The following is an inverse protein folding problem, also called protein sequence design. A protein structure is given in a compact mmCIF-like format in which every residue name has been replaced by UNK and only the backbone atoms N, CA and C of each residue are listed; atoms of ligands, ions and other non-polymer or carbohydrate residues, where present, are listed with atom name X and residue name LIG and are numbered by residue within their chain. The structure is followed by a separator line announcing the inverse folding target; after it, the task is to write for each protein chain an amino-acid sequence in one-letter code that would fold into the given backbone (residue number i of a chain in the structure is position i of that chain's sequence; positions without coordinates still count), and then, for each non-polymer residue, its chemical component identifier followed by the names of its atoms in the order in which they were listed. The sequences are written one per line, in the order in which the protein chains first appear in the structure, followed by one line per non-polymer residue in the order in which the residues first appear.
data_IF_964867216909
#
_entry.id   IF_964867216909
#
_cell.length_a   1.000
_cell.length_b   1.000
_cell.length_c   1.000
_cell.angle_alpha   90.00
_cell.angle_beta   90.00
_cell.angle_gamma   90.00
#
_symmetry.space_group_name_H-M   'P 1'
#
loop_
_entity.id
_entity.type
_entity.pdbx_description
1 polymer ?
#
# COMPACT_ATOMS: atom_id res chain seq x y z
N UNK A 1 1.63 -47.86 -3.88
CA UNK A 1 2.71 -46.91 -5.34
C UNK A 1 0.71 -46.13 -5.76
N UNK A 2 -0.01 -46.42 -5.97
CA UNK A 2 -1.71 -45.76 -6.47
C UNK A 2 -1.37 -44.57 -5.52
N UNK A 3 -1.26 -44.21 -4.28
CA UNK A 3 -1.31 -43.55 -3.10
C UNK A 3 -0.33 -42.20 -3.27
N UNK A 4 0.98 -42.70 -4.30
CA UNK A 4 2.16 -41.66 -4.63
C UNK A 4 1.69 -40.84 -5.51
N UNK A 5 1.36 -41.91 -6.23
CA UNK A 5 0.99 -40.09 -7.67
C UNK A 5 0.00 -39.87 -7.51
N UNK A 6 -1.16 -40.14 -6.58
CA UNK A 6 -2.31 -39.32 -6.29
C UNK A 6 -1.54 -38.28 -5.42
N UNK A 7 -0.53 -38.30 -4.54
CA UNK A 7 0.18 -37.09 -4.25
C UNK A 7 0.90 -36.25 -4.92
N UNK A 8 1.64 -37.10 -5.96
CA UNK A 8 2.02 -36.22 -6.90
C UNK A 8 1.45 -35.33 -7.93
N UNK A 9 0.25 -35.74 -8.52
CA UNK A 9 -0.69 -35.53 -8.86
C UNK A 9 -1.31 -33.93 -8.01
N UNK A 10 -2.05 -33.84 -6.86
CA UNK A 10 -1.78 -33.03 -5.91
C UNK A 10 -1.00 -31.86 -5.84
N UNK A 11 0.03 -32.20 -6.01
CA UNK A 11 1.77 -31.20 -5.54
C UNK A 11 1.55 -30.32 -7.05
N UNK A 12 1.82 -31.51 -8.37
CA UNK A 12 1.65 -30.54 -9.64
C UNK A 12 0.80 -29.58 -9.60
N UNK A 13 -0.86 -29.96 -9.54
CA UNK A 13 -1.87 -29.10 -9.53
C UNK A 13 -1.70 -27.97 -8.70
N UNK A 14 -1.12 -28.08 -7.08
CA UNK A 14 -0.78 -27.09 -6.58
C UNK A 14 -0.08 -25.85 -6.90
N UNK A 15 1.11 -26.99 -7.98
CA UNK A 15 2.05 -25.71 -8.59
C UNK A 15 1.55 -24.99 -9.78
N UNK A 16 0.82 -25.48 -10.68
CA UNK A 16 0.67 -25.02 -11.51
C UNK A 16 -0.60 -23.58 -11.40
N UNK A 17 -1.25 -23.63 -10.01
CA UNK A 17 -2.21 -22.78 -9.47
C UNK A 17 -1.10 -21.29 -8.99
N UNK A 18 0.17 -21.43 -9.18
CA UNK A 18 0.39 -20.42 -7.91
C UNK A 18 1.72 -19.30 -8.60
N UNK A 19 1.00 -19.61 -10.63
CA UNK A 19 1.76 -18.55 -11.15
C UNK A 19 0.84 -17.44 -11.39
N UNK A 20 0.89 -16.26 -10.52
CA UNK A 20 -0.07 -14.78 -10.60
C UNK A 20 0.58 -14.03 -11.40
N UNK A 21 -0.26 -13.39 -11.98
CA UNK A 21 0.43 -11.68 -12.91
C UNK A 21 -0.13 -10.68 -12.58
N UNK A 22 1.29 -10.04 -12.49
CA UNK A 22 0.93 -8.63 -11.87
C UNK A 22 -0.54 -7.70 -12.74
N UNK A 23 -1.48 -7.24 -12.45
CA UNK A 23 -2.59 -6.23 -13.35
C UNK A 23 -2.37 -5.80 -14.40
N UNK A 24 -1.45 -4.91 -14.28
CA UNK A 24 -0.32 -3.04 -15.00
C UNK A 24 0.59 -4.03 -15.84
N UNK A 25 1.69 -4.49 -15.03
CA UNK A 25 2.61 -4.78 -16.15
C UNK A 25 2.51 -6.27 -16.98
N UNK A 26 1.50 -7.09 -16.52
CA UNK A 26 1.55 -8.16 -17.55
C UNK A 26 2.66 -9.50 -16.43
N UNK A 27 3.83 -8.40 -15.32
CA UNK A 27 4.60 -9.35 -15.21
C UNK A 27 4.56 -10.98 -14.30
N UNK A 28 4.42 -12.15 -14.68
CA UNK A 28 4.28 -13.57 -13.81
C UNK A 28 5.17 -13.72 -12.96
N UNK A 29 4.89 -13.90 -12.12
CA UNK A 29 6.01 -14.14 -10.70
C UNK A 29 5.52 -15.47 -9.96
N UNK A 30 5.74 -15.78 -9.03
CA UNK A 30 5.53 -17.05 -7.80
C UNK A 30 4.87 -15.94 -7.00
N UNK A 31 3.70 -16.01 -5.95
CA UNK A 31 3.21 -15.12 -5.08
C UNK A 31 2.36 -16.50 -4.00
N UNK A 32 3.37 -16.71 -2.27
CA UNK A 32 2.91 -17.62 -2.15
C UNK A 32 1.90 -16.95 -0.49
N UNK A 33 1.75 -15.33 -0.76
CA UNK A 33 0.68 -15.16 0.09
C UNK A 33 -0.29 -14.25 -0.49
N UNK A 34 -1.21 -14.39 -0.53
CA UNK A 34 -1.85 -13.85 -0.55
C UNK A 34 -2.52 -11.86 -0.93
N UNK A 35 -3.27 -11.64 -1.00
CA UNK A 35 -2.93 -9.71 -1.78
C UNK A 35 -3.90 -9.51 0.18
N UNK A 36 -4.63 -10.19 -0.06
CA UNK A 36 -5.67 -10.02 1.49
C UNK A 36 -5.01 -10.27 2.69
N UNK A 37 -4.18 -11.07 2.77
CA UNK A 37 -3.47 -12.03 3.83
C UNK A 37 -2.65 -10.47 4.35
N UNK A 38 -1.90 -9.99 2.99
CA UNK A 38 -1.25 -9.06 3.31
C UNK A 38 -1.08 -7.34 3.68
N UNK A 39 -2.70 -7.48 2.70
CA UNK A 39 -3.80 -5.93 3.58
C UNK A 39 -4.00 -6.28 4.74
N UNK A 40 -4.12 -7.50 5.31
CA UNK A 40 -4.43 -7.53 6.29
C UNK A 40 -3.32 -7.17 7.56
N UNK A 41 -2.12 -7.89 7.09
CA UNK A 41 -0.87 -7.79 8.10
C UNK A 41 -0.17 -6.49 8.09
N UNK A 42 -0.21 -5.31 6.85
CA UNK A 42 -0.21 -4.50 6.72
C UNK A 42 -0.82 -3.13 7.43
N UNK A 43 -2.07 -3.05 7.58
CA UNK A 43 -3.41 -2.90 8.48
C UNK A 43 -2.69 -2.75 9.69
N UNK A 44 -2.62 -3.94 10.31
CA UNK A 44 -1.95 -4.12 11.82
C UNK A 44 -0.94 -3.89 12.00
N UNK A 45 0.01 -3.84 11.39
CA UNK A 45 1.39 -2.92 11.33
C UNK A 45 1.05 -1.81 11.41
N UNK A 46 0.45 -1.38 10.73
CA UNK A 46 0.15 0.34 10.41
C UNK A 46 -0.57 0.84 11.39
N UNK A 47 -1.57 -0.06 12.15
CA UNK A 47 -1.95 0.63 13.71
C UNK A 47 -1.13 0.43 14.73
N UNK A 48 -0.33 -0.59 14.44
CA UNK A 48 0.34 -1.04 16.09
C UNK A 48 1.44 0.65 15.96
N UNK A 49 2.18 0.79 14.55
CA UNK A 49 3.01 2.16 14.83
C UNK A 49 2.27 3.68 15.07
N UNK A 50 0.87 3.67 14.59
CA UNK A 50 0.50 4.85 14.61
C UNK A 50 0.03 4.91 16.49
N UNK A 51 -0.25 3.74 17.11
CA UNK A 51 -0.49 3.50 18.63
C UNK A 51 0.55 3.22 19.43
N UNK A 52 1.75 3.43 18.50
CA UNK A 52 3.05 3.50 19.44
C UNK A 52 3.27 4.69 20.02
N UNK A 53 3.61 4.95 21.43
CA UNK A 53 4.05 6.05 22.25
C UNK A 53 5.15 7.28 21.79
N UNK A 54 5.92 6.55 20.52
CA UNK A 54 7.16 7.12 20.22
C UNK A 54 6.46 7.40 18.63
N UNK A 55 5.36 7.17 18.27
CA UNK A 55 5.18 7.86 16.99
C UNK A 55 4.18 9.02 17.70
N UNK A 56 4.96 10.56 17.38
CA UNK A 56 3.85 11.57 17.66
C UNK A 56 3.19 11.78 16.41
N UNK A 57 1.72 11.36 16.19
CA UNK A 57 1.01 11.94 15.24
C UNK A 57 0.96 13.33 15.13
N UNK A 58 1.45 14.34 13.70
CA UNK A 58 0.30 15.44 13.70
C UNK A 58 -0.99 15.34 12.92
N UNK A 59 -1.94 15.91 13.81
CA UNK A 59 -3.34 15.95 13.54
C UNK A 59 -3.61 17.79 13.39
N UNK A 60 -4.91 17.81 12.98
CA UNK A 60 -5.46 19.62 13.28
C UNK A 60 -4.17 20.78 12.67
N UNK A 61 -3.18 20.60 11.79
CA UNK A 61 -2.51 21.25 11.43
C UNK A 61 -2.78 21.36 10.14
N UNK A 62 -2.29 22.75 9.53
CA UNK A 62 -2.36 22.84 8.25
C UNK A 62 -1.52 21.70 7.36
N UNK A 63 -0.26 21.26 7.79
CA UNK A 63 0.49 20.23 7.10
C UNK A 63 -0.23 19.28 7.19
N UNK A 64 -1.26 18.62 8.26
CA UNK A 64 -1.16 17.40 8.43
C UNK A 64 -2.82 17.23 7.30
N UNK A 65 -3.17 18.71 7.43
CA UNK A 65 -4.78 18.94 6.50
C UNK A 65 -3.88 18.70 5.15
N UNK A 66 -3.02 19.11 4.31
CA UNK A 66 -2.91 19.25 3.63
C UNK A 66 -1.96 17.63 2.71
N UNK A 67 -1.79 17.32 3.76
CA UNK A 67 -1.00 15.71 3.49
C UNK A 67 -2.29 14.81 3.12
N UNK A 68 -2.80 15.17 3.63
CA UNK A 68 -4.41 14.12 3.94
C UNK A 68 -4.98 14.95 2.38
N UNK A 69 -5.38 16.18 2.90
CA UNK A 69 -6.12 16.76 0.89
C UNK A 69 -5.26 16.14 -0.21
N UNK A 70 -3.83 15.95 -0.64
CA UNK A 70 -3.20 15.66 -1.43
C UNK A 70 -3.48 14.42 -1.51
N UNK A 71 -3.06 13.48 -0.71
CA UNK A 71 -3.10 11.96 -0.59
C UNK A 71 -4.27 11.98 -1.16
N UNK A 72 -6.01 12.21 -0.82
CA UNK A 72 -7.18 12.08 -1.17
C UNK A 72 -7.59 12.27 -2.58
N UNK A 73 -6.50 13.12 -3.32
CA UNK A 73 -6.87 13.70 -4.62
C UNK A 73 -5.66 12.42 -5.28
N UNK A 74 -4.81 12.18 -5.10
CA UNK A 74 -3.99 11.06 -5.57
C UNK A 74 -5.17 9.60 -5.71
N UNK A 75 -5.28 9.72 -4.11
CA UNK A 75 -6.61 7.87 -4.06
C UNK A 75 -7.35 8.23 -5.07
N UNK A 76 -7.93 9.44 -5.37
CA UNK A 76 -9.22 9.49 -6.30
C UNK A 76 -8.80 9.21 -7.95
N UNK A 77 -7.68 9.66 -8.26
CA UNK A 77 -7.00 9.43 -9.13
C UNK A 77 -6.59 7.72 -9.93
N UNK A 78 -6.07 7.39 -8.39
CA UNK A 78 -5.52 6.17 -8.78
C UNK A 78 -7.36 4.81 -8.89
N UNK A 79 -7.79 5.34 -8.08
CA UNK A 79 -8.91 4.29 -8.16
C UNK A 79 -10.02 5.18 -9.35
N UNK A 80 -9.86 5.85 -10.05
CA UNK A 80 -10.48 6.44 -11.47
C UNK A 80 -8.95 5.90 -12.67
N UNK A 81 -8.16 5.79 -12.57
CA UNK A 81 -7.65 4.49 -13.44
C UNK A 81 -7.38 3.56 -13.38
N UNK A 82 -7.82 2.88 -11.98
CA UNK A 82 -8.17 1.49 -11.87
C UNK A 82 -9.67 0.75 -12.89
N UNK A 83 -10.24 1.56 -11.59
CA UNK A 83 -11.70 1.66 -12.60
C UNK A 83 -11.70 1.90 -14.14
N UNK A 84 -11.54 2.56 -14.96
CA UNK A 84 -11.34 2.41 -16.36
C UNK A 84 -10.48 1.95 -17.01
N UNK A 85 -9.76 0.88 -16.35
CA UNK A 85 -9.07 -0.24 -16.85
C UNK A 85 -9.13 -1.65 -16.32
N UNK A 86 -10.75 -1.36 -15.68
CA UNK A 86 -11.06 -2.79 -15.34
C UNK A 86 -10.27 -3.41 -14.05
N UNK A 87 -9.87 -3.03 -13.55
CA UNK A 87 -9.26 -3.36 -11.95
C UNK A 87 -9.32 -2.89 -10.85
N UNK A 88 -10.81 -2.12 -10.76
CA UNK A 88 -10.74 -1.35 -10.02
C UNK A 88 -11.73 -3.18 -8.65
N UNK A 89 -12.05 -3.90 -8.91
CA UNK A 89 -12.46 -5.24 -8.43
C UNK A 89 -11.47 -5.85 -7.60
N UNK A 90 -9.78 -5.30 -8.55
CA UNK A 90 -8.89 -6.38 -7.93
C UNK A 90 -8.21 -5.59 -6.65
N UNK A 91 -8.86 -4.94 -6.41
CA UNK A 91 -8.32 -3.56 -5.41
C UNK A 91 -8.95 -2.93 -4.40
N UNK A 92 -9.22 -3.22 -2.77
CA UNK A 92 -9.38 -2.94 -1.98
C UNK A 92 -8.96 -1.67 -1.00
N UNK A 93 -8.79 -0.73 -1.62
CA UNK A 93 -7.55 0.40 -0.49
C UNK A 93 -8.43 0.93 0.11
N UNK A 94 -8.18 1.20 1.62
CA UNK A 94 -9.08 1.70 2.85
C UNK A 94 -7.60 2.66 2.91
N UNK A 95 -7.94 3.90 2.08
CA UNK A 95 -6.72 4.91 2.51
C UNK A 95 -6.44 5.67 3.61
N UNK A 96 -4.99 5.80 3.65
CA UNK A 96 -4.88 6.35 5.23
C UNK A 96 -3.13 7.15 5.02
N UNK A 97 -3.67 8.43 5.16
CA UNK A 97 -2.93 9.53 5.16
C UNK A 97 -2.44 10.02 6.33
N UNK A 98 -1.07 9.97 7.10
CA UNK A 98 -0.70 10.66 8.44
C UNK A 98 0.59 11.10 8.51
N UNK A 99 0.29 12.10 9.27
CA UNK A 99 1.77 13.01 8.87
C UNK A 99 2.27 12.55 10.62
N UNK A 100 3.37 11.86 10.46
CA UNK A 100 4.27 11.97 11.91
C UNK A 100 5.55 12.93 12.06
N UNK A 101 5.22 13.06 13.19
CA UNK A 101 6.42 13.94 13.83
C UNK A 101 7.89 13.39 14.23
N UNK A 102 8.46 13.84 13.10
CA UNK A 102 9.80 13.05 13.10
C UNK A 102 11.01 13.94 12.06
N UNK A 103 12.16 14.00 12.41
CA UNK A 103 13.02 14.99 11.41
C UNK A 103 13.45 14.97 10.57
N UNK A 104 13.40 13.24 10.45
CA UNK A 104 13.40 12.34 9.37
C UNK A 104 13.01 12.63 8.26
N UNK A 105 13.87 12.84 6.82
CA UNK A 105 13.44 13.02 5.77
C UNK A 105 12.89 11.86 5.12
N UNK A 106 11.79 11.42 5.03
CA UNK A 106 10.71 9.92 4.89
C UNK A 106 9.84 10.43 4.61
N UNK A 107 8.75 9.17 3.87
CA UNK A 107 7.79 8.88 3.12
C UNK A 107 7.75 7.58 2.91
N UNK A 108 6.51 6.66 2.89
CA UNK A 108 6.46 5.21 2.81
C UNK A 108 4.61 5.06 2.68
N UNK A 109 4.70 3.90 2.15
CA UNK A 109 3.15 3.69 2.18
C UNK A 109 3.54 1.63 2.68
N UNK A 110 2.68 1.28 2.84
CA UNK A 110 2.36 -0.62 2.76
C UNK A 110 1.17 -0.65 2.09
N UNK A 111 0.74 -1.85 1.58
CA UNK A 111 -0.65 -2.73 1.11
C UNK A 111 -1.71 -2.20 1.77
N UNK A 112 -2.49 -1.87 0.88
CA UNK A 112 -4.31 -1.38 1.42
C UNK A 112 -4.40 -0.24 1.69
N UNK A 113 -3.21 0.79 1.07
CA UNK A 113 -3.19 1.99 1.00
C UNK A 113 -2.49 3.21 2.30
N UNK A 114 -2.06 1.94 3.14
CA UNK A 114 -1.79 3.07 4.26
C UNK A 114 -0.56 3.79 4.30
N UNK A 115 -0.17 5.00 4.67
CA UNK A 115 0.44 5.69 3.94
C UNK A 115 1.10 7.27 5.25
N UNK A 116 1.90 6.94 5.40
CA UNK A 116 2.92 7.58 6.61
C UNK A 116 4.16 8.88 5.90
N UNK A 117 4.00 9.83 6.02
CA UNK A 117 4.77 11.23 5.49
C UNK A 117 5.27 11.17 6.64
N UNK A 118 6.30 11.64 6.97
CA UNK A 118 7.52 12.73 8.04
C UNK A 118 7.46 13.65 8.14
N UNK A 119 7.25 14.64 9.05
CA UNK A 119 7.75 16.06 8.86
C UNK A 119 8.84 16.69 8.55
N UNK A 120 9.83 15.76 8.88
CA UNK A 120 11.41 16.57 8.13
C UNK A 120 11.06 16.23 6.37
N UNK A 121 10.23 15.60 5.74
CA UNK A 121 10.89 15.80 4.61
C UNK A 121 9.75 17.13 4.03
N UNK A 122 8.76 18.08 4.65
CA UNK A 122 8.25 18.54 4.19
C UNK A 122 8.52 20.05 3.61
N UNK A 123 10.48 20.90 4.42
CA UNK A 123 10.69 21.88 3.88
C UNK A 123 11.41 21.12 2.09
N UNK A 124 11.43 20.29 2.29
CA UNK A 124 12.34 19.42 0.80
C UNK A 124 10.69 19.47 -0.39
N UNK A 125 9.87 19.14 0.01
CA UNK A 125 9.07 19.20 -0.63
C UNK A 125 8.33 20.24 -0.98
N UNK A 126 8.92 21.91 -0.39
CA UNK A 126 8.21 22.66 -0.64
C UNK A 126 6.78 23.29 -0.77
N UNK A 127 6.42 22.76 -2.15
CA UNK A 127 5.14 23.32 -2.35
C UNK A 127 4.02 21.77 -2.64
N UNK A 128 2.49 22.52 -3.06
CA UNK A 128 1.67 21.12 -3.36
C UNK A 128 2.24 20.02 -4.35
N UNK A 129 2.92 20.24 -5.27
CA UNK A 129 3.16 19.37 -6.39
C UNK A 129 4.27 18.78 -6.01
N UNK A 130 5.76 19.29 -5.18
CA UNK A 130 6.38 18.65 -4.91
C UNK A 130 6.15 17.50 -3.53
N UNK A 131 5.31 17.79 -2.70
CA UNK A 131 4.94 16.78 -1.87
C UNK A 131 3.47 15.82 -2.81
N UNK A 132 3.05 15.79 -3.42
CA UNK A 132 2.31 15.45 -4.22
C UNK A 132 3.09 14.36 -4.99
N UNK A 133 4.64 14.87 -5.59
CA UNK A 133 5.51 14.06 -6.08
C UNK A 133 6.19 12.78 -5.31
N UNK A 134 6.49 13.22 -4.23
CA UNK A 134 7.08 11.88 -2.95
C UNK A 134 6.03 10.99 -2.80
N UNK A 135 4.24 11.86 -2.72
CA UNK A 135 3.24 10.59 -1.87
C UNK A 135 3.01 9.87 -3.32
N UNK A 136 3.08 10.58 -4.74
CA UNK A 136 2.91 9.74 -5.64
C UNK A 136 3.57 8.33 -6.34
N UNK A 137 5.33 8.60 -5.98
CA UNK A 137 6.14 7.91 -6.00
C UNK A 137 5.70 6.50 -5.52
#
# INVERSE_FOLDING_TARGET
MKNLYTAILLATAILFNSCSSVPITGRKQFIAVSDAEINQSAAQSYSQLLSDPKTKLISNTTDAQRVKRIGNKLAAAIERYLKANGYASQYDFKWEFNLIDSKEVNAWCMPGGKVAVYSGILPITKDDAGLATVMGH
#
